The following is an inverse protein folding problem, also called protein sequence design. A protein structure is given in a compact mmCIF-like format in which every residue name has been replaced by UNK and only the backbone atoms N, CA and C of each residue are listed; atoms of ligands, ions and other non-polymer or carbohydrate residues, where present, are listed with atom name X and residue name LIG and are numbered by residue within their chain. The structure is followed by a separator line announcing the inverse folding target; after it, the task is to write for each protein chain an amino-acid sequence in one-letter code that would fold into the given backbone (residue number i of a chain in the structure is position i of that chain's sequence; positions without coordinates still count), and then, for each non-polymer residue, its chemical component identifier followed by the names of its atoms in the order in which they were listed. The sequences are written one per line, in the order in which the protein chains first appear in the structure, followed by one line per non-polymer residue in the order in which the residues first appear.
data_IF_678703975916
#
_entry.id   IF_678703975916
#
_cell.length_a   1.000
_cell.length_b   1.000
_cell.length_c   1.000
_cell.angle_alpha   90.00
_cell.angle_beta   90.00
_cell.angle_gamma   90.00
#
_symmetry.space_group_name_H-M   'P 1'
#
loop_
_entity.id
_entity.type
_entity.pdbx_description
1 polymer ?
#
# COMPACT_ATOMS: atom_id res chain seq x y z
N UNK A 1 13.83 -11.20 -13.96
CA UNK A 1 14.71 -12.20 -14.27
C UNK A 1 14.07 -13.34 -14.46
N UNK A 2 15.32 -14.73 -14.08
CA UNK A 2 14.09 -16.05 -14.15
C UNK A 2 13.88 -16.13 -12.72
N UNK A 3 14.33 -14.82 -11.82
CA UNK A 3 13.29 -14.99 -9.86
C UNK A 3 12.38 -14.68 -9.79
N UNK A 4 11.63 -15.33 -9.21
CA UNK A 4 10.29 -14.89 -8.86
C UNK A 4 10.03 -15.09 -7.66
N UNK A 5 9.30 -14.30 -6.80
CA UNK A 5 9.09 -14.16 -5.42
C UNK A 5 7.46 -13.54 -5.80
N UNK A 6 6.75 -14.35 -4.88
CA UNK A 6 5.33 -14.24 -3.93
C UNK A 6 5.19 -13.48 -2.75
N UNK A 7 4.25 -12.98 -2.29
CA UNK A 7 3.92 -12.18 -1.30
C UNK A 7 2.20 -13.31 -1.20
N UNK A 8 1.85 -13.56 0.30
CA UNK A 8 1.26 -14.01 1.01
C UNK A 8 0.90 -13.34 2.03
N UNK A 9 -0.40 -12.54 1.98
CA UNK A 9 -0.67 -11.79 3.57
C UNK A 9 -1.49 -12.34 4.30
N UNK A 10 -1.21 -13.32 5.19
CA UNK A 10 -2.18 -13.63 6.73
C UNK A 10 -3.21 -12.68 7.82
N UNK A 11 -4.01 -12.70 7.78
CA UNK A 11 -4.73 -11.50 8.52
C UNK A 11 -4.39 -12.11 9.60
N UNK A 12 -5.42 -11.52 10.83
CA UNK A 12 -4.95 -12.13 12.36
C UNK A 12 -5.51 -13.27 12.71
N UNK A 13 -6.58 -13.94 12.11
CA UNK A 13 -7.02 -15.15 12.23
C UNK A 13 -6.04 -16.48 11.59
N UNK A 14 -4.82 -15.52 11.41
CA UNK A 14 -3.77 -16.90 11.03
C UNK A 14 -3.93 -17.28 9.06
N UNK A 15 -4.98 -16.54 8.78
CA UNK A 15 -5.46 -17.69 7.30
C UNK A 15 -5.00 -16.38 6.36
N UNK A 16 -4.25 -17.03 4.85
CA UNK A 16 -4.43 -16.05 3.92
C UNK A 16 -5.33 -15.15 3.51
N UNK A 17 -5.53 -14.16 3.38
CA UNK A 17 -6.18 -12.74 3.28
C UNK A 17 -6.23 -12.51 1.83
N UNK A 18 -4.85 -11.93 1.87
CA UNK A 18 -4.38 -11.56 0.36
C UNK A 18 -3.43 -12.52 -0.16
N UNK A 19 -2.99 -11.93 -1.31
CA UNK A 19 -1.74 -12.89 -2.10
C UNK A 19 -1.37 -11.88 -3.58
N UNK A 20 -0.17 -12.03 -3.70
CA UNK A 20 0.13 -11.31 -4.99
C UNK A 20 1.26 -12.31 -5.07
N UNK A 21 1.42 -12.75 -6.63
CA UNK A 21 1.53 -13.75 -7.42
C UNK A 21 2.09 -13.30 -8.51
N UNK A 22 2.82 -12.76 -8.98
CA UNK A 22 2.66 -11.93 -10.21
C UNK A 22 4.42 -12.40 -10.26
N UNK A 23 4.78 -12.86 -12.30
CA UNK A 23 5.70 -13.20 -12.63
C UNK A 23 6.65 -12.34 -12.96
N UNK A 24 7.82 -12.69 -11.55
CA UNK A 24 9.21 -12.39 -11.36
C UNK A 24 9.34 -11.74 -9.78
N UNK A 25 9.87 -10.36 -9.74
CA UNK A 25 10.07 -10.02 -8.19
C UNK A 25 8.92 -8.64 -7.73
N UNK A 26 8.09 -8.11 -8.41
CA UNK A 26 7.29 -7.18 -8.41
C UNK A 26 5.76 -7.49 -7.84
N UNK A 27 5.88 -7.21 -6.73
CA UNK A 27 4.78 -7.56 -5.98
C UNK A 27 4.21 -6.72 -4.77
N UNK A 28 2.70 -6.43 -5.09
CA UNK A 28 1.42 -5.64 -4.29
C UNK A 28 0.98 -6.47 -3.61
N UNK A 29 0.26 -6.03 -2.38
CA UNK A 29 -1.06 -6.01 -1.68
C UNK A 29 -1.32 -4.99 -0.73
N UNK A 30 -2.15 -4.40 -1.53
CA UNK A 30 -2.91 -3.20 -1.08
C UNK A 30 -4.25 -3.79 -0.23
N UNK A 31 -4.62 -2.99 0.81
CA UNK A 31 -5.32 -3.44 1.93
C UNK A 31 -6.47 -1.98 2.25
N UNK A 32 -7.54 -1.79 1.58
CA UNK A 32 -8.69 -0.88 2.22
C UNK A 32 -9.33 -1.19 3.64
N UNK A 33 -9.03 -0.22 4.51
CA UNK A 33 -9.91 -0.49 5.83
C UNK A 33 -9.66 -1.34 6.15
N UNK A 34 -8.65 -2.29 6.46
CA UNK A 34 -8.47 -3.84 6.97
C UNK A 34 -9.04 -3.89 8.45
N UNK A 35 -9.30 -4.97 9.13
CA UNK A 35 -9.81 -5.59 10.28
C UNK A 35 -8.15 -4.66 11.04
N UNK A 36 -9.05 -4.37 12.73
CA UNK A 36 -8.09 -4.36 13.37
C UNK A 36 -7.02 -5.86 14.17
N UNK A 37 -5.90 -5.64 14.37
CA UNK A 37 -5.17 -6.57 14.45
C UNK A 37 -3.78 -7.02 13.96
N UNK A 38 -2.65 -8.19 13.97
CA UNK A 38 -1.68 -8.73 13.88
C UNK A 38 -1.92 -9.45 12.79
N UNK A 39 -1.09 -8.85 11.70
CA UNK A 39 -0.93 -9.09 10.03
C UNK A 39 0.40 -9.91 10.07
N UNK A 40 0.79 -10.92 9.30
CA UNK A 40 1.59 -11.79 9.24
C UNK A 40 2.31 -11.55 7.64
N UNK A 41 3.27 -10.71 7.12
CA UNK A 41 3.55 -10.75 5.78
C UNK A 41 4.51 -11.96 5.53
N UNK A 42 4.67 -13.00 4.52
CA UNK A 42 5.10 -14.47 4.07
C UNK A 42 5.26 -13.70 3.07
N UNK A 43 6.78 -13.71 2.45
CA UNK A 43 7.60 -13.66 1.34
C UNK A 43 8.31 -14.62 0.73
N UNK A 44 7.92 -15.60 -0.23
CA UNK A 44 8.23 -16.62 -0.31
C UNK A 44 9.06 -16.29 -1.97
N UNK A 45 9.87 -17.35 -1.53
CA UNK A 45 10.84 -17.74 -3.25
C UNK A 45 10.49 -18.64 -3.88
N UNK A 46 9.20 -18.33 -5.08
CA UNK A 46 8.82 -19.62 -5.46
C UNK A 46 10.08 -19.67 -6.71
N UNK A 47 10.51 -18.79 -7.14
CA UNK A 47 11.93 -19.60 -7.89
C UNK A 47 13.01 -19.20 -8.49
N UNK A 48 13.52 -19.30 -7.40
CA UNK A 48 14.68 -18.41 -7.06
C UNK A 48 16.51 -19.54 -7.58
N UNK A 49 16.50 -19.44 -8.84
CA UNK A 49 17.45 -20.28 -8.92
C UNK A 49 19.16 -19.90 -8.49
N UNK A 50 19.05 -18.85 -8.06
CA UNK A 50 20.36 -18.56 -7.49
C UNK A 50 20.72 -17.95 -6.22
N UNK A 51 20.23 -18.56 -5.37
CA UNK A 51 19.37 -18.16 -3.87
C UNK A 51 21.20 -17.75 -3.63
N UNK A 52 21.01 -17.24 -2.06
CA UNK A 52 20.29 -16.08 -1.82
C UNK A 52 19.63 -14.77 -2.45
N UNK A 53 18.51 -14.58 -3.11
CA UNK A 53 17.74 -13.39 -3.30
C UNK A 53 17.66 -12.39 -2.27
N UNK A 54 18.35 -11.76 -2.04
CA UNK A 54 18.12 -10.22 -1.17
C UNK A 54 16.92 -9.44 -2.01
N UNK A 55 15.93 -9.00 -1.03
CA UNK A 55 14.93 -8.38 -1.44
C UNK A 55 14.80 -7.12 -0.54
N UNK A 56 13.69 -6.19 -0.38
CA UNK A 56 13.76 -4.77 0.29
C UNK A 56 11.83 -4.86 -0.19
N UNK A 57 11.00 -5.11 1.41
CA UNK A 57 10.03 -4.86 1.66
C UNK A 57 9.54 -3.72 2.32
N UNK A 58 9.07 -2.91 1.45
CA UNK A 58 8.49 -1.70 2.48
C UNK A 58 6.48 -1.88 2.42
N UNK A 59 6.29 -1.41 3.44
CA UNK A 59 5.35 -1.98 4.17
C UNK A 59 4.58 -0.34 4.72
N UNK A 60 3.15 0.40 4.74
CA UNK A 60 2.77 1.72 5.49
C UNK A 60 1.35 0.89 5.99
N UNK A 61 1.26 1.34 7.35
CA UNK A 61 0.08 1.41 7.97
C UNK A 61 -0.06 2.64 7.40
N UNK A 62 -1.56 3.09 6.45
CA UNK A 62 -2.17 4.45 6.74
C UNK A 62 -3.24 5.04 7.39
N UNK A 63 -3.18 5.10 8.14
CA UNK A 63 -4.71 5.62 9.61
C UNK A 63 -5.66 6.41 8.76
N UNK A 64 -6.75 5.80 9.10
CA UNK A 64 -8.43 6.97 8.27
C UNK A 64 -8.05 8.15 9.30
N UNK A 65 -7.15 8.47 10.30
CA UNK A 65 -7.27 9.99 11.03
C UNK A 65 -6.43 11.03 10.22
N UNK A 66 -6.80 12.06 9.77
CA UNK A 66 -6.13 13.14 9.10
C UNK A 66 -5.54 13.84 9.58
N UNK A 67 -4.03 13.94 8.81
CA UNK A 67 -3.26 15.28 9.65
C UNK A 67 -1.75 14.75 8.81
N UNK A 68 -0.36 14.31 9.05
CA UNK A 68 0.80 14.18 9.00
C UNK A 68 1.19 15.19 7.63
N UNK A 69 1.98 14.31 6.83
CA UNK A 69 2.99 14.99 6.40
C UNK A 69 2.17 15.46 4.57
N UNK A 70 0.87 14.66 4.72
CA UNK A 70 -0.18 15.00 3.71
C UNK A 70 -0.81 16.03 3.99
N UNK A 71 -1.28 17.23 3.14
CA UNK A 71 -2.60 18.67 3.30
C UNK A 71 -3.34 18.16 2.07
N UNK A 72 -4.54 18.42 1.91
CA UNK A 72 -5.51 18.77 0.84
C UNK A 72 -5.68 19.93 1.06
N UNK A 73 -5.25 20.98 0.22
CA UNK A 73 -5.44 22.20 -0.09
C UNK A 73 -6.42 22.65 -0.82
N UNK A 74 -7.15 21.79 -1.32
CA UNK A 74 -8.00 22.38 -2.03
C UNK A 74 -9.35 20.95 -2.69
N UNK A 75 -10.78 21.28 -2.55
CA UNK A 75 -11.58 19.80 -2.93
C UNK A 75 -12.75 20.51 -3.32
N UNK A 76 -13.55 19.89 -3.79
CA UNK A 76 -14.98 20.24 -4.18
C UNK A 76 -15.76 19.68 -3.02
N UNK A 77 -16.73 21.03 -2.69
CA UNK A 77 -17.21 20.27 -1.32
C UNK A 77 -18.37 19.57 -1.49
N UNK A 78 -19.21 19.33 -2.88
CA UNK A 78 -20.11 18.11 -2.95
C UNK A 78 -19.57 17.30 -4.14
N UNK A 79 -20.03 15.90 -4.71
CA UNK A 79 -20.10 15.45 -5.98
C UNK A 79 -21.44 15.84 -6.65
N UNK A 80 -21.19 15.61 -8.21
CA UNK A 80 -22.49 16.03 -9.32
C UNK A 80 -22.13 15.22 -9.82
N UNK A 81 -22.95 14.28 -10.39
CA UNK A 81 -23.07 13.18 -11.06
C UNK A 81 -22.86 13.57 -12.84
N UNK A 82 -22.17 13.15 -13.52
CA UNK A 82 -21.45 13.13 -15.00
C UNK A 82 -20.22 14.10 -14.82
N UNK A 83 -19.61 15.13 -13.51
CA UNK A 83 -18.93 16.07 -13.74
C UNK A 83 -17.32 14.86 -12.68
N UNK A 84 -16.64 16.18 -12.68
CA UNK A 84 -15.30 16.03 -12.16
C UNK A 84 -14.52 16.65 -11.47
N UNK A 85 -14.31 16.53 -10.38
CA UNK A 85 -13.80 18.08 -9.26
C UNK A 85 -12.20 17.81 -9.05
N UNK A 86 -11.59 18.65 -9.17
CA UNK A 86 -10.00 18.46 -8.83
C UNK A 86 -9.93 18.56 -7.39
N UNK A 87 -9.23 17.44 -6.63
CA UNK A 87 -8.48 17.80 -5.64
C UNK A 87 -6.33 18.01 -5.79
N UNK A 88 -6.83 19.06 -5.24
CA UNK A 88 -5.38 19.67 -5.19
C UNK A 88 -4.97 19.20 -3.71
N UNK A 89 -3.36 18.67 -3.39
CA UNK A 89 -2.77 18.43 -2.51
C UNK A 89 -1.47 19.12 -2.37
N UNK A 90 -0.46 18.99 -0.99
CA UNK A 90 0.88 18.92 -0.93
C UNK A 90 1.32 18.13 0.13
N UNK A 91 2.73 17.96 -0.05
CA UNK A 91 3.58 17.40 0.78
C UNK A 91 4.54 18.61 1.86
N UNK A 92 4.74 17.92 3.03
CA UNK A 92 5.73 19.14 3.78
C UNK A 92 6.36 18.23 4.70
N UNK A 93 7.11 18.52 5.38
CA UNK A 93 8.50 17.92 6.15
C UNK A 93 9.40 16.85 5.81
N UNK A 94 8.66 16.29 4.42
CA UNK A 94 9.64 14.73 4.58
C UNK A 94 10.78 15.00 4.17
N UNK A 95 11.68 13.78 4.61
CA UNK A 95 12.96 13.73 4.08
C UNK A 95 13.11 13.33 2.80
N UNK A 96 14.48 13.84 2.23
CA UNK A 96 14.52 13.20 0.94
C UNK A 96 14.66 11.66 0.90
N UNK A 97 15.00 11.21 -0.27
CA UNK A 97 14.97 9.73 -0.35
C UNK A 97 14.15 8.89 0.25
N UNK A 98 13.09 9.26 0.85
CA UNK A 98 12.25 8.39 1.96
C UNK A 98 11.44 7.91 1.08
N UNK A 99 10.46 6.72 0.84
CA UNK A 99 9.54 6.38 0.20
C UNK A 99 8.35 6.74 1.23
N UNK A 100 6.94 7.60 0.69
CA UNK A 100 6.16 7.88 1.87
C UNK A 100 4.93 7.29 0.95
N UNK A 101 4.09 6.96 1.91
CA UNK A 101 2.37 6.96 1.19
C UNK A 101 1.49 7.35 2.08
N UNK A 102 0.29 8.23 1.47
CA UNK A 102 -0.66 8.47 2.07
C UNK A 102 -2.05 8.29 1.25
N UNK A 103 -2.80 9.07 1.71
CA UNK A 103 -4.46 8.36 1.39
C UNK A 103 -5.14 9.51 1.49
N UNK A 104 -6.25 10.34 0.42
CA UNK A 104 -7.38 11.37 0.59
C UNK A 104 -8.17 10.06 0.48
N UNK A 105 -9.31 10.50 1.17
CA UNK A 105 -10.68 9.65 1.42
C UNK A 105 -11.54 11.04 1.39
N UNK A 106 -13.13 10.76 1.33
CA UNK A 106 -14.09 11.47 1.00
C UNK A 106 -15.17 10.64 2.27
N UNK A 107 -16.51 11.44 3.15
CA UNK A 107 -17.62 11.03 3.12
C UNK A 107 -18.65 10.93 2.28
N UNK A 108 -19.18 9.99 1.85
CA UNK A 108 -20.50 9.91 1.00
C UNK A 108 -21.21 11.08 1.56
#
# INVERSE_FOLDING_TARGET
GPDDIDLFLKGPSGNIIATSTNGGTDELIELTSPADGTYTMVVHGWSVPNAPLPYTLSMWAVPNASGGSLSVDSAPTAATIGTTGAIDVSWNGLNPDTKYLGAVSHIG
#
